data_IF_159879850539
#
_entry.id   IF_159879850539
#
_cell.length_a   1.000
_cell.length_b   1.000
_cell.length_c   1.000
_cell.angle_alpha   90.00
_cell.angle_beta   90.00
_cell.angle_gamma   90.00
#
_symmetry.space_group_name_H-M   'P 1'
#
loop_
_entity.id
_entity.type
_entity.pdbx_description
1 polymer ?
#
# COMPACT_ATOMS: atom_id res chain seq x y z
N UNK A 1 5.20 30.70 -42.16
CA UNK A 1 5.57 29.78 -41.53
C UNK A 1 5.51 29.42 -39.81
N UNK A 2 4.60 28.61 -39.28
CA UNK A 2 4.64 28.47 -37.80
C UNK A 2 6.01 27.87 -37.69
N UNK A 3 6.41 28.35 -36.59
CA UNK A 3 7.27 27.87 -35.63
C UNK A 3 6.78 26.98 -34.50
N UNK A 4 7.32 25.80 -35.17
CA UNK A 4 6.86 24.84 -34.16
C UNK A 4 8.12 24.91 -32.17
N UNK A 5 6.98 24.46 -31.68
CA UNK A 5 7.37 24.85 -30.29
C UNK A 5 8.61 23.32 -30.13
N UNK A 6 9.11 24.21 -29.03
CA UNK A 6 10.23 23.40 -28.04
C UNK A 6 9.93 21.83 -27.98
N UNK A 7 8.63 21.72 -27.85
CA UNK A 7 8.68 19.72 -27.78
C UNK A 7 8.24 19.47 -29.23
N UNK A 8 7.49 20.09 -30.36
CA UNK A 8 7.18 19.46 -31.56
C UNK A 8 8.74 19.37 -32.10
N UNK A 9 9.77 20.57 -31.98
CA UNK A 9 10.80 19.82 -32.06
C UNK A 9 11.96 18.95 -32.31
N UNK A 10 11.39 18.97 -30.57
CA UNK A 10 12.05 17.07 -29.76
C UNK A 10 11.80 16.42 -30.40
N UNK A 11 10.23 16.11 -30.52
CA UNK A 11 9.69 15.26 -31.33
C UNK A 11 10.09 14.47 -32.38
N UNK A 12 10.06 15.71 -33.14
CA UNK A 12 10.27 15.48 -34.36
C UNK A 12 12.25 14.81 -35.08
N UNK A 13 12.52 15.35 -33.98
CA UNK A 13 14.64 15.09 -33.93
C UNK A 13 14.46 13.77 -33.53
N UNK A 14 13.82 12.90 -32.40
CA UNK A 14 13.13 11.69 -31.84
C UNK A 14 12.91 10.81 -32.70
N UNK A 15 12.03 10.39 -33.54
CA UNK A 15 11.38 10.15 -34.92
C UNK A 15 12.53 10.23 -36.08
N UNK A 16 13.29 10.67 -36.33
CA UNK A 16 14.30 11.42 -37.42
C UNK A 16 15.26 10.22 -36.69
N UNK A 17 15.76 10.69 -35.66
CA UNK A 17 16.72 9.23 -34.91
C UNK A 17 16.59 7.73 -35.17
N UNK A 18 15.54 7.97 -34.79
CA UNK A 18 14.50 6.61 -34.73
C UNK A 18 14.53 5.90 -35.85
N UNK A 19 14.09 6.32 -36.86
CA UNK A 19 14.21 6.36 -38.33
C UNK A 19 15.69 6.01 -39.40
N UNK A 20 16.36 6.23 -38.82
CA UNK A 20 17.91 6.27 -38.97
C UNK A 20 18.66 4.40 -39.07
N UNK A 21 19.63 4.02 -39.68
CA UNK A 21 20.06 2.78 -39.52
C UNK A 21 21.06 3.03 -39.08
N UNK A 22 22.11 3.08 -38.14
CA UNK A 22 23.29 3.01 -37.60
C UNK A 22 24.33 3.69 -37.83
N UNK A 23 24.52 5.10 -37.93
CA UNK A 23 25.79 5.97 -38.16
C UNK A 23 27.18 5.72 -37.45
N UNK A 24 28.00 6.05 -38.59
CA UNK A 24 29.04 5.31 -38.09
C UNK A 24 29.41 6.33 -36.90
N UNK A 25 30.49 6.52 -35.70
CA UNK A 25 30.73 7.05 -34.59
C UNK A 25 31.95 8.29 -34.86
N UNK A 26 31.20 9.65 -34.56
CA UNK A 26 31.40 10.78 -35.12
C UNK A 26 32.37 11.41 -34.20
N UNK A 27 33.74 11.76 -34.67
CA UNK A 27 35.05 12.02 -33.44
C UNK A 27 34.78 13.39 -32.55
N UNK A 28 34.96 13.23 -31.30
CA UNK A 28 35.21 13.77 -30.21
C UNK A 28 35.72 15.48 -30.16
N UNK A 29 34.88 16.22 -31.33
CA UNK A 29 35.46 17.82 -31.38
C UNK A 29 33.75 18.84 -31.06
N UNK A 30 32.27 18.66 -30.50
CA UNK A 30 31.74 19.35 -30.62
C UNK A 30 30.80 18.80 -29.37
N UNK A 31 31.21 18.78 -28.12
CA UNK A 31 29.93 18.90 -27.34
C UNK A 31 29.20 19.68 -26.77
N UNK A 32 28.05 19.91 -27.60
CA UNK A 32 27.13 20.77 -27.56
C UNK A 32 25.93 19.88 -27.20
N UNK A 33 25.30 20.87 -26.95
CA UNK A 33 23.77 20.18 -26.43
C UNK A 33 23.12 18.88 -27.27
N UNK A 34 23.32 19.35 -28.49
CA UNK A 34 22.82 18.39 -29.75
C UNK A 34 23.40 16.90 -29.53
N UNK A 35 24.87 16.86 -29.26
CA UNK A 35 25.74 15.89 -29.20
C UNK A 35 25.33 14.63 -27.83
N UNK A 36 24.89 15.26 -26.72
CA UNK A 36 24.99 14.58 -25.78
C UNK A 36 23.15 14.11 -25.46
N UNK A 37 22.32 15.02 -26.14
CA UNK A 37 21.37 14.83 -26.63
C UNK A 37 21.02 13.50 -27.77
N UNK A 38 21.93 13.39 -29.05
CA UNK A 38 21.91 12.53 -29.76
C UNK A 38 22.39 10.81 -29.11
N UNK A 39 23.69 11.08 -28.21
CA UNK A 39 24.24 9.99 -27.24
C UNK A 39 23.11 9.34 -26.53
N UNK A 40 22.28 10.19 -25.73
CA UNK A 40 20.78 9.88 -24.69
C UNK A 40 19.77 9.01 -26.14
N UNK A 41 19.67 9.80 -27.01
CA UNK A 41 18.86 9.22 -27.56
C UNK A 41 19.43 7.89 -28.88
N UNK A 42 20.73 7.80 -28.43
CA UNK A 42 21.60 6.27 -28.81
C UNK A 42 20.90 5.01 -27.50
N UNK A 43 21.11 5.51 -26.66
CA UNK A 43 20.86 4.73 -25.13
C UNK A 43 19.48 3.96 -25.09
N UNK A 44 18.22 4.87 -25.32
CA UNK A 44 16.94 4.94 -26.19
C UNK A 44 16.62 3.89 -26.74
N UNK A 45 17.21 3.53 -27.97
CA UNK A 45 17.04 2.51 -28.62
C UNK A 45 17.00 1.19 -27.92
N UNK A 46 17.19 0.78 -26.61
CA UNK A 46 17.14 -0.33 -26.12
C UNK A 46 15.59 -0.39 -25.21
N UNK A 47 14.86 0.99 -25.39
CA UNK A 47 13.79 1.19 -24.93
C UNK A 47 12.57 0.21 -26.10
N UNK A 48 11.27 -0.26 -25.41
CA UNK A 48 10.74 -1.41 -25.81
C UNK A 48 9.60 -0.08 -27.19
N UNK A 49 9.74 -0.83 -27.74
CA UNK A 49 9.64 -0.02 -29.42
C UNK A 49 7.78 0.53 -29.11
N UNK A 50 7.53 1.97 -29.83
CA UNK A 50 6.35 2.41 -29.71
C UNK A 50 4.83 1.51 -30.02
N UNK A 51 5.13 0.36 -30.44
CA UNK A 51 3.91 -0.78 -30.50
C UNK A 51 3.45 -1.30 -29.27
N UNK A 52 4.81 -1.75 -28.70
CA UNK A 52 5.10 -2.46 -27.49
C UNK A 52 4.74 -1.55 -26.36
N UNK A 53 4.80 -0.70 -26.29
CA UNK A 53 4.17 0.65 -25.46
C UNK A 53 2.72 1.01 -25.61
N UNK A 54 2.40 0.96 -26.92
CA UNK A 54 0.93 0.98 -27.08
C UNK A 54 0.09 -0.22 -26.69
N UNK A 55 0.71 -1.21 -26.86
CA UNK A 55 0.13 -2.85 -26.07
C UNK A 55 -0.30 -2.68 -24.56
N UNK A 56 1.06 -2.03 -24.45
CA UNK A 56 1.08 -2.84 -22.52
C UNK A 56 0.30 -1.10 -22.11
N UNK A 57 0.27 -0.24 -22.37
CA UNK A 57 -0.88 0.45 -22.28
C UNK A 57 -2.38 -0.06 -22.28
N UNK A 58 -3.06 -0.59 -23.74
CA UNK A 58 -4.09 -1.10 -23.68
C UNK A 58 -4.30 -2.34 -22.76
N UNK A 59 -3.04 -3.30 -22.75
CA UNK A 59 -3.35 -4.12 -21.38
C UNK A 59 -3.57 -3.80 -20.56
N UNK A 60 -2.94 -2.74 -19.84
CA UNK A 60 -2.86 -1.98 -18.55
C UNK A 60 -4.19 -1.45 -18.19
N UNK A 61 -4.64 -0.47 -19.21
CA UNK A 61 -5.70 -0.30 -19.49
C UNK A 61 -7.14 -0.85 -18.94
N UNK A 62 -7.20 -2.30 -19.92
CA UNK A 62 -7.84 -3.38 -19.79
C UNK A 62 -7.87 -4.12 -18.57
N UNK A 63 -6.84 -4.36 -17.97
CA UNK A 63 -6.50 -4.78 -16.75
C UNK A 63 -7.42 -3.64 -15.56
N UNK A 64 -6.97 -2.93 -15.63
CA UNK A 64 -7.49 -1.36 -14.79
C UNK A 64 -9.12 -1.60 -14.83
N UNK A 65 -9.37 -1.66 -15.91
CA UNK A 65 -11.31 -1.63 -16.33
C UNK A 65 -12.17 -3.14 -16.27
N UNK A 66 -11.01 -4.03 -15.70
CA UNK A 66 -11.43 -5.67 -15.08
C UNK A 66 -11.35 -6.28 -13.68
N UNK A 67 -10.40 -5.41 -13.60
CA UNK A 67 -10.26 -5.05 -12.07
C UNK A 67 -11.34 -4.41 -11.43
N UNK A 68 -12.38 -4.86 -10.86
CA UNK A 68 -13.18 -4.43 -10.00
C UNK A 68 -12.76 -3.19 -9.04
N UNK A 69 -13.46 -2.14 -9.37
CA UNK A 69 -12.61 -1.19 -8.62
C UNK A 69 -12.64 -0.92 -6.94
N UNK A 70 -11.25 -2.22 -7.20
CA UNK A 70 -10.19 -1.95 -5.95
C UNK A 70 -9.88 -0.21 -5.80
N UNK A 71 -10.40 0.29 -4.98
CA UNK A 71 -10.10 1.68 -4.61
C UNK A 71 -8.79 2.01 -4.94
N UNK A 72 -8.60 2.77 -6.18
CA UNK A 72 -7.54 4.01 -6.54
C UNK A 72 -6.92 3.96 -5.09
N UNK A 73 -5.10 3.34 -5.50
CA UNK A 73 -4.53 3.41 -4.52
C UNK A 73 -4.56 5.36 -3.53
N UNK A 74 -5.42 4.93 -2.12
CA UNK A 74 -5.81 5.81 -1.45
C UNK A 74 -4.18 6.47 -0.95
N UNK A 75 -4.13 7.78 -0.80
CA UNK A 75 -2.59 8.58 -1.05
C UNK A 75 -2.29 8.03 0.57
N UNK A 76 -1.11 7.55 0.20
CA UNK A 76 -0.87 6.84 1.64
C UNK A 76 -1.02 7.75 3.26
N UNK A 77 -1.86 7.32 3.91
CA UNK A 77 -2.20 8.01 5.32
C UNK A 77 -0.90 8.58 5.72
N UNK A 78 -0.95 9.95 6.19
CA UNK A 78 0.12 11.09 6.75
C UNK A 78 0.66 10.21 7.96
N UNK A 79 0.26 9.31 8.64
CA UNK A 79 0.19 8.61 9.44
C UNK A 79 -0.82 7.15 9.45
N UNK A 80 0.19 6.22 9.56
CA UNK A 80 -0.21 4.85 9.72
C UNK A 80 0.53 4.13 11.20
N UNK A 81 -0.04 3.42 11.87
CA UNK A 81 0.16 2.72 12.39
C UNK A 81 0.98 0.75 11.82
N UNK A 82 2.24 0.52 12.48
CA UNK A 82 3.15 -0.13 12.04
C UNK A 82 3.35 -1.29 13.50
N UNK A 83 2.60 -2.34 13.09
CA UNK A 83 2.73 -3.88 13.58
C UNK A 83 3.63 -4.08 13.87
N UNK A 84 4.26 -4.73 14.83
CA UNK A 84 5.12 -5.50 14.81
C UNK A 84 4.59 -7.05 15.55
N UNK A 85 4.66 -8.34 14.68
CA UNK A 85 3.91 -9.53 15.11
C UNK A 85 4.89 -10.45 15.02
N UNK A 86 4.04 -11.80 15.84
CA UNK A 86 4.65 -13.63 15.52
C UNK A 86 4.13 -13.92 14.22
N UNK A 87 4.38 -14.23 13.20
CA UNK A 87 3.58 -14.74 12.66
C UNK A 87 3.12 -13.85 11.53
N UNK A 88 2.92 -12.63 10.80
CA UNK A 88 2.65 -11.62 10.19
C UNK A 88 1.64 -12.32 8.74
N UNK A 89 1.81 -13.63 8.44
CA UNK A 89 1.07 -14.24 7.63
C UNK A 89 -0.26 -14.30 8.37
N UNK A 90 -0.08 -14.91 9.73
CA UNK A 90 -1.79 -16.08 10.51
C UNK A 90 -1.92 -14.16 11.14
N UNK A 91 -1.10 -12.75 11.45
CA UNK A 91 -2.19 -11.86 11.63
C UNK A 91 -2.68 -11.42 10.81
N UNK A 92 -2.84 -11.33 8.99
CA UNK A 92 -3.19 -10.90 8.06
C UNK A 92 -4.20 -11.87 8.24
N UNK A 93 -4.11 -13.23 7.92
CA UNK A 93 -5.12 -13.88 8.46
C UNK A 93 -6.42 -13.96 8.89
N UNK A 94 -5.93 -13.56 10.16
CA UNK A 94 -6.76 -13.11 11.67
C UNK A 94 -7.50 -11.99 11.42
N UNK A 95 -6.95 -10.87 11.08
CA UNK A 95 -7.66 -9.50 10.48
C UNK A 95 -8.62 -9.39 9.59
N UNK A 96 -8.03 -9.96 8.71
CA UNK A 96 -9.15 -10.46 7.68
C UNK A 96 -10.37 -11.69 8.00
N UNK A 97 -10.61 -12.17 9.22
CA UNK A 97 -11.47 -12.75 9.30
C UNK A 97 -12.19 -12.15 10.75
N UNK A 98 -11.47 -11.70 11.23
CA UNK A 98 -11.82 -10.84 12.68
C UNK A 98 -12.69 -9.75 12.05
N UNK A 99 -12.13 -8.80 11.71
CA UNK A 99 -12.12 -7.30 11.19
C UNK A 99 -12.79 -6.87 9.33
N UNK A 100 -12.36 -7.63 8.88
CA UNK A 100 -12.80 -7.70 7.42
C UNK A 100 -11.47 -6.99 6.42
N UNK A 101 -10.53 -7.26 7.37
CA UNK A 101 -9.40 -6.64 6.68
C UNK A 101 -8.48 -6.68 5.18
N UNK A 102 -8.61 -6.28 4.16
CA UNK A 102 -7.88 -6.24 3.10
C UNK A 102 -6.35 -5.97 2.89
N UNK A 103 -5.96 -6.95 2.74
CA UNK A 103 -4.67 -7.12 2.03
C UNK A 103 -4.00 -6.79 0.98
N UNK A 104 -3.61 -5.26 1.04
CA UNK A 104 -3.20 -4.17 -0.16
C UNK A 104 -1.87 -4.85 -0.94
N UNK A 105 -0.99 -5.28 0.13
CA UNK A 105 0.09 -5.70 -0.65
C UNK A 105 1.68 -6.26 0.73
N UNK A 106 2.21 -7.13 0.39
CA UNK A 106 3.57 -7.74 1.03
C UNK A 106 4.66 -7.63 0.03
N UNK A 107 5.87 -7.39 0.99
CA UNK A 107 6.74 -8.00 0.96
C UNK A 107 7.43 -9.24 1.95
N UNK A 108 7.58 -10.41 0.95
CA UNK A 108 8.29 -11.48 2.15
C UNK A 108 9.77 -11.19 1.58
N UNK A 109 10.48 -12.13 2.41
CA UNK A 109 11.66 -12.62 2.81
C UNK A 109 12.17 -13.87 2.33
N UNK A 110 13.31 -14.08 1.74
CA UNK A 110 13.88 -15.71 1.45
C UNK A 110 13.45 -16.59 2.38
N UNK A 111 13.42 -16.59 3.63
CA UNK A 111 13.14 -17.12 4.55
C UNK A 111 11.64 -17.54 4.83
N UNK A 112 10.90 -16.95 4.22
CA UNK A 112 9.37 -16.82 4.26
C UNK A 112 8.74 -15.79 5.19
N UNK A 113 9.37 -15.28 6.05
CA UNK A 113 8.91 -14.18 6.79
C UNK A 113 8.39 -12.82 5.86
N UNK A 114 7.37 -12.09 6.37
CA UNK A 114 7.08 -10.78 5.85
C UNK A 114 7.47 -9.58 6.47
N UNK A 115 8.47 -8.70 5.55
CA UNK A 115 9.40 -7.90 6.12
C UNK A 115 8.62 -6.73 5.82
N UNK A 116 7.67 -6.20 5.18
CA UNK A 116 6.42 -5.44 4.90
C UNK A 116 5.06 -5.86 4.62
N UNK A 117 4.13 -5.26 5.00
CA UNK A 117 2.57 -5.58 4.58
C UNK A 117 1.60 -4.25 5.37
N UNK A 118 0.89 -3.93 3.82
CA UNK A 118 -0.16 -3.29 4.18
C UNK A 118 -1.84 -4.29 4.27
N UNK A 119 -2.60 -3.30 4.97
CA UNK A 119 -4.31 -4.31 5.02
C UNK A 119 -4.85 -2.81 5.37
N UNK A 120 -6.17 -2.95 4.70
CA UNK A 120 -6.89 -2.15 4.99
C UNK A 120 -8.44 -2.36 6.14
N UNK A 121 -8.68 -1.77 6.96
CA UNK A 121 -9.54 -2.32 7.99
C UNK A 121 -10.71 -0.97 7.97
N UNK A 122 -11.83 -1.00 7.68
CA UNK A 122 -12.94 0.07 7.65
C UNK A 122 -12.25 1.44 6.84
N UNK A 123 -11.44 1.08 6.04
CA UNK A 123 -11.14 2.63 5.32
C UNK A 123 -9.71 3.28 5.95
N UNK A 124 -9.52 2.44 6.90
CA UNK A 124 -7.97 2.98 7.69
C UNK A 124 -6.74 2.05 7.14
N UNK A 125 -5.79 2.60 6.93
CA UNK A 125 -4.49 1.54 6.71
C UNK A 125 -3.48 1.03 7.67
N UNK A 126 -3.65 0.09 8.17
CA UNK A 126 -2.59 -0.44 9.38
C UNK A 126 -0.85 -1.28 8.38
N UNK A 127 0.06 -0.86 8.56
CA UNK A 127 1.13 -1.41 8.31
C UNK A 127 1.27 -2.53 9.23
N UNK A 128 1.88 -3.76 8.87
CA UNK A 128 2.56 -5.13 9.72
C UNK A 128 3.87 -5.87 9.18
N UNK A 129 4.84 -6.20 10.11
CA UNK A 129 5.57 -6.78 9.48
C UNK A 129 6.02 -7.99 10.88
N UNK A 130 6.88 -9.22 10.11
CA UNK A 130 7.18 -10.16 11.55
C UNK A 130 8.06 -9.71 12.32
N UNK A 131 8.10 -9.70 13.61
CA UNK A 131 9.15 -9.36 14.36
C UNK A 131 10.41 -9.74 13.99
N UNK A 132 11.13 -8.41 14.22
CA UNK A 132 12.96 -8.46 13.62
C UNK A 132 13.59 -7.88 14.44
N UNK A 133 14.16 -8.87 15.71
CA UNK A 133 14.90 -8.80 16.40
C UNK A 133 16.49 -7.90 16.51
N UNK A 134 16.87 -8.60 15.63
CA UNK A 134 17.90 -8.17 14.92
C UNK A 134 18.06 -6.34 14.60
N UNK A 135 17.07 -5.83 14.43
CA UNK A 135 16.58 -4.28 13.88
C UNK A 135 15.79 -3.77 14.93
N UNK A 136 15.40 -4.16 16.13
CA UNK A 136 14.86 -3.79 17.19
C UNK A 136 13.25 -3.55 17.22
N UNK A 137 12.80 -4.56 16.35
CA UNK A 137 11.32 -4.30 15.86
C UNK A 137 10.70 -5.49 16.31
N UNK A 138 10.55 -5.63 17.94
CA UNK A 138 9.59 -6.36 18.52
C UNK A 138 8.38 -6.39 18.83
N UNK A 139 7.69 -7.54 19.03
CA UNK A 139 6.20 -7.34 18.97
C UNK A 139 5.90 -7.84 20.53
N UNK A 140 4.60 -7.51 20.69
CA UNK A 140 4.02 -7.44 22.32
C UNK A 140 4.59 -8.60 22.77
N UNK A 141 4.44 -9.80 22.19
CA UNK A 141 4.52 -10.95 22.72
C UNK A 141 5.98 -11.04 23.16
N UNK A 142 7.46 -10.51 22.26
CA UNK A 142 8.42 -10.63 23.37
C UNK A 142 8.61 -9.73 24.37
N UNK A 143 8.03 -8.40 23.93
CA UNK A 143 8.27 -7.10 25.50
C UNK A 143 7.29 -7.61 26.27
N UNK A 144 6.42 -8.06 26.21
CA UNK A 144 5.33 -8.23 27.31
C UNK A 144 4.25 -7.55 27.24
N UNK A 145 3.77 -7.24 26.53
CA UNK A 145 2.68 -6.21 26.15
C UNK A 145 2.99 -4.95 24.86
N UNK A 146 2.01 -4.61 24.54
CA UNK A 146 1.48 -3.15 23.84
C UNK A 146 1.51 -1.77 24.18
N UNK A 147 2.04 -0.85 24.46
CA UNK A 147 1.61 0.24 25.10
C UNK A 147 0.73 1.04 24.05
N UNK A 148 0.32 0.66 23.45
CA UNK A 148 -1.43 1.15 22.51
C UNK A 148 -2.53 0.40 22.34
N UNK A 149 -3.37 0.99 21.89
CA UNK A 149 -4.52 0.06 21.26
C UNK A 149 -5.30 0.62 20.05
N UNK A 150 -5.44 -0.05 19.58
CA UNK A 150 -5.95 0.15 18.11
C UNK A 150 -8.01 0.52 18.60
N UNK A 151 -7.84 1.39 17.61
CA UNK A 151 -9.70 1.63 18.01
C UNK A 151 -10.49 1.72 16.42
N UNK A 152 -11.33 0.42 16.42
CA UNK A 152 -12.13 0.29 14.90
C UNK A 152 -13.34 1.00 15.17
N UNK A 153 -13.88 1.76 14.92
CA UNK A 153 -15.39 2.27 14.44
C UNK A 153 -16.02 1.32 13.28
N UNK A 154 -16.90 0.97 13.66
CA UNK A 154 -17.83 -0.30 12.46
C UNK A 154 -19.56 -0.17 12.96
N UNK A 155 -20.13 -0.57 12.26
CA UNK A 155 -21.96 0.05 11.92
C UNK A 155 -22.03 -1.17 13.44
N UNK A 156 -21.78 -2.26 12.81
CA UNK A 156 -21.90 -3.53 14.40
C UNK A 156 -21.20 -4.34 14.94
N UNK A 157 -20.58 -3.15 16.07
CA UNK A 157 -19.58 -3.84 17.41
C UNK A 157 -20.22 -5.37 18.01
N UNK A 158 -21.40 -6.00 17.63
CA UNK A 158 -21.66 -6.93 18.58
C UNK A 158 -20.86 -7.95 17.20
N UNK A 159 -21.46 -7.69 16.17
CA UNK A 159 -20.90 -8.63 15.01
C UNK A 159 -19.91 -9.16 15.30
N UNK A 160 -19.19 -7.88 15.18
CA UNK A 160 -17.47 -7.84 14.93
C UNK A 160 -17.12 -8.21 16.21
N UNK A 161 -17.09 -8.12 17.14
CA UNK A 161 -16.70 -8.80 18.55
C UNK A 161 -17.13 -9.98 18.70
N UNK A 162 -17.84 -10.60 17.77
CA UNK A 162 -18.13 -12.27 17.61
C UNK A 162 -17.56 -12.69 16.98
N UNK A 163 -17.36 -12.10 15.25
CA UNK A 163 -16.14 -12.55 14.49
C UNK A 163 -14.56 -12.67 15.08
N UNK A 164 -14.57 -11.73 15.59
CA UNK A 164 -13.14 -11.39 16.08
C UNK A 164 -13.06 -13.06 17.37
N UNK A 165 -13.60 -13.09 18.06
CA UNK A 165 -13.69 -14.37 19.20
C UNK A 165 -13.70 -15.61 18.46
N UNK A 166 -14.76 -15.62 17.70
CA UNK A 166 -14.66 -16.86 17.12
C UNK A 166 -13.35 -17.17 16.15
N UNK A 167 -12.69 -15.96 15.68
CA UNK A 167 -11.39 -15.78 15.08
C UNK A 167 -10.24 -16.21 15.89
N UNK A 168 -10.38 -16.32 16.91
CA UNK A 168 -9.27 -16.72 18.48
C UNK A 168 -9.16 -15.24 19.35
N UNK A 169 -9.88 -14.50 19.17
CA UNK A 169 -9.36 -12.90 19.92
C UNK A 169 -9.82 -13.89 21.28
N UNK A 170 -9.28 -12.60 22.94
CA UNK A 170 -9.81 -13.01 23.93
C UNK A 170 -10.94 -11.45 24.52
N UNK A 171 -11.80 -11.90 24.14
CA UNK A 171 -12.57 -10.80 25.18
C UNK A 171 -12.62 -10.32 26.25
N UNK A 172 -11.84 -9.07 26.32
CA UNK A 172 -11.20 -8.47 27.75
C UNK A 172 -12.11 -7.81 28.52
N UNK A 173 -13.02 -7.18 27.58
CA UNK A 173 -14.21 -5.94 27.85
C UNK A 173 -15.78 -6.61 27.58
N UNK A 174 -16.79 -6.68 28.12
CA UNK A 174 -17.74 -7.08 27.33
C UNK A 174 -18.54 -6.07 26.52
N UNK A 175 -19.18 -6.14 25.27
CA UNK A 175 -20.17 -5.34 24.54
C UNK A 175 -21.06 -4.18 25.42
N UNK A 176 -20.73 -3.14 25.46
CA UNK A 176 -22.27 -2.06 26.12
C UNK A 176 -22.28 -0.94 25.69
N UNK A 177 -23.61 -0.75 26.29
CA UNK A 177 -23.59 0.94 25.70
C UNK A 177 -23.04 1.84 26.58
N UNK A 178 -21.78 2.75 26.44
CA UNK A 178 -21.28 3.97 27.25
C UNK A 178 -21.91 4.89 27.42
N UNK A 179 -21.63 5.90 28.39
CA UNK A 179 -21.66 6.78 28.43
C UNK A 179 -21.79 8.33 27.46
N UNK A 180 -21.09 7.86 26.85
CA UNK A 180 -20.35 9.11 26.05
C UNK A 180 -20.70 9.12 24.42
N UNK A 181 -21.80 7.89 24.20
CA UNK A 181 -22.99 7.49 23.48
C UNK A 181 -22.39 6.64 22.03
N UNK A 182 -21.79 6.08 22.77
CA UNK A 182 -20.38 4.98 22.16
C UNK A 182 -21.54 3.47 22.46
N UNK A 183 -21.53 2.66 21.60
CA UNK A 183 -21.60 1.03 21.93
C UNK A 183 -19.87 0.36 21.80
N UNK A 184 -19.76 -0.29 23.07
CA UNK A 184 -18.32 -0.95 22.88
C UNK A 184 -17.76 -1.88 23.48
N UNK A 185 -17.06 -2.68 23.03
CA UNK A 185 -16.39 -4.09 23.94
C UNK A 185 -14.41 -4.01 23.49
N UNK A 186 -14.19 -5.03 24.13
CA UNK A 186 -12.52 -5.01 23.77
C UNK A 186 -12.27 -5.90 23.66
N UNK A 187 -11.16 -6.61 22.53
CA UNK A 187 -10.88 -8.13 22.44
C UNK A 187 -9.05 -7.90 22.45
N UNK A 188 -8.66 -8.58 23.00
CA UNK A 188 -7.12 -9.12 22.78
C UNK A 188 -6.73 -10.11 21.54
N UNK A 189 -6.23 -9.45 20.61
CA UNK A 189 -6.21 -10.34 19.42
C UNK A 189 -5.04 -11.41 19.70
N UNK A 190 -4.93 -12.64 19.27
CA UNK A 190 -3.38 -13.86 19.72
C UNK A 190 -2.08 -13.09 19.04
N UNK A 191 -2.13 -11.67 18.83
CA UNK A 191 -0.27 -10.86 18.90
C UNK A 191 -0.23 -10.50 19.89
N UNK A 192 -1.01 -9.71 20.67
CA UNK A 192 -0.86 -9.14 21.70
C UNK A 192 -1.16 -7.59 21.81
N UNK A 193 -2.01 -7.00 20.59
CA UNK A 193 -2.48 -6.15 20.44
C UNK A 193 -4.23 -5.76 21.36
N UNK A 194 -4.03 -4.98 21.79
CA UNK A 194 -5.76 -4.86 22.34
C UNK A 194 -6.63 -3.86 21.38
N UNK A 195 -7.77 -4.07 20.97
CA UNK A 195 -8.51 -3.68 20.04
C UNK A 195 -9.87 -2.76 20.75
N UNK A 196 -10.22 -2.03 20.68
CA UNK A 196 -11.29 -1.20 21.12
C UNK A 196 -12.29 -1.30 20.22
N UNK A 197 -13.41 -1.78 20.01
CA UNK A 197 -14.07 -1.50 18.81
C UNK A 197 -15.49 -1.19 19.00
N UNK A 198 -16.05 -0.18 18.22
CA UNK A 198 -17.07 0.75 18.39
C UNK A 198 -18.05 1.19 17.28
N UNK A 199 -19.70 0.95 18.30
CA UNK A 199 -20.43 1.43 17.10
C UNK A 199 -20.54 2.96 18.07
N UNK A 200 -20.98 3.88 16.88
CA UNK A 200 -21.20 5.44 17.49
C UNK A 200 -22.69 5.35 17.27
N UNK A 201 -23.31 5.09 18.39
CA UNK A 201 -25.45 5.52 18.47
C UNK A 201 -25.30 7.06 18.69
N UNK A 202 -24.45 8.05 19.48
CA UNK A 202 -25.26 8.79 19.69
C UNK A 202 -23.92 9.96 19.01
N UNK A 203 -24.50 11.17 18.49
CA UNK A 203 -23.27 12.31 18.68
C UNK A 203 -23.53 13.61 19.82
N UNK A 204 -22.92 13.23 20.65
CA UNK A 204 -22.64 14.38 21.90
C UNK A 204 -22.06 15.94 21.07
N UNK A 205 -22.67 16.69 20.97
CA UNK A 205 -22.12 17.99 20.79
C UNK A 205 -21.21 18.20 22.08
N UNK A 206 -20.28 18.69 22.16
CA UNK A 206 -19.42 19.43 23.57
C UNK A 206 -20.03 20.67 23.70
N UNK A 207 -20.46 20.87 24.80
CA UNK A 207 -20.97 22.44 25.32
C UNK A 207 -19.86 22.88 25.95
#
# INVERSE_FOLDING_TARGET
MAELNRNERLDAAIEALLARPAAPRAPAAYADEVTVLAQLAAELRHLPSPAFRARLASDLQRRAQMASPATAPSPLPPVAPYLSVRGAAAAIEFYSKAFGAVEVGRLSLPDGRIAHAEILIGGGTIMLADEMPEYGFLSPQTIGGAPLKLHHYCSDVDAVVQRAVAAGAKLTRPVKDEFYGNREGQVADPFGYTWIVSTQKEVLTAE
#
